data_IF_147913006581
#
_entry.id   IF_147913006581
#
_cell.length_a   1.000
_cell.length_b   1.000
_cell.length_c   1.000
_cell.angle_alpha   90.00
_cell.angle_beta   90.00
_cell.angle_gamma   90.00
#
_symmetry.space_group_name_H-M   'P 1'
#
loop_
_entity.id
_entity.type
_entity.pdbx_description
1 polymer ?
#
# COMPACT_ATOMS: atom_id res chain seq x y z
N UNK A 1 -17.00 -1.65 -7.98
CA UNK A 1 -16.59 -2.72 -6.73
C UNK A 1 -16.00 -2.89 -5.82
N UNK A 2 -16.39 -3.06 -4.60
CA UNK A 2 -15.57 -2.68 -3.37
C UNK A 2 -14.18 -3.63 -3.09
N UNK A 3 -13.34 -2.76 -2.56
CA UNK A 3 -11.81 -3.86 -2.28
C UNK A 3 -11.58 -3.24 -1.17
N UNK A 4 -10.59 -4.22 -0.14
CA UNK A 4 -10.51 -3.91 0.83
C UNK A 4 -8.71 -3.90 1.06
N UNK A 5 -8.34 -3.14 1.93
CA UNK A 5 -6.51 -3.35 1.24
C UNK A 5 -6.01 -1.94 2.51
N UNK A 6 -4.89 -1.89 2.01
CA UNK A 6 -3.36 -0.63 2.65
C UNK A 6 -3.74 0.38 1.69
N UNK A 7 -3.24 1.63 1.58
CA UNK A 7 -2.88 2.57 1.25
C UNK A 7 -1.64 3.27 2.35
N UNK A 8 -0.84 3.61 1.98
CA UNK A 8 0.47 4.03 2.64
C UNK A 8 1.03 5.62 1.56
N UNK A 9 0.47 6.86 2.11
CA UNK A 9 0.92 7.92 1.23
C UNK A 9 2.52 8.60 1.88
N UNK A 10 3.54 8.28 1.38
CA UNK A 10 4.73 8.91 1.51
C UNK A 10 5.15 10.35 1.57
N UNK A 11 4.26 11.15 0.82
CA UNK A 11 4.15 12.44 1.35
C UNK A 11 3.03 12.77 2.16
N UNK A 12 2.41 12.31 3.18
CA UNK A 12 1.42 12.63 4.26
C UNK A 12 2.11 12.27 5.69
N UNK A 13 2.88 13.64 5.78
CA UNK A 13 3.22 13.03 7.52
C UNK A 13 2.33 12.26 8.63
N UNK A 14 0.92 12.30 8.13
CA UNK A 14 0.15 11.79 9.04
C UNK A 14 0.56 9.80 8.89
N UNK A 15 1.26 9.51 7.82
CA UNK A 15 1.47 7.77 7.50
C UNK A 15 2.46 7.49 8.63
N UNK A 16 3.32 8.40 9.29
CA UNK A 16 4.21 8.20 10.38
C UNK A 16 2.93 8.10 11.75
N UNK A 17 1.77 8.44 12.04
CA UNK A 17 0.76 8.15 12.78
C UNK A 17 0.41 6.90 12.77
N UNK A 18 0.71 5.99 11.86
CA UNK A 18 0.69 4.23 11.33
C UNK A 18 1.57 3.95 11.89
N UNK A 19 2.63 4.33 12.18
CA UNK A 19 3.94 3.54 11.89
C UNK A 19 4.57 4.37 12.60
N UNK A 20 4.99 4.40 13.74
CA UNK A 20 5.67 5.73 15.03
C UNK A 20 6.65 5.21 14.71
N UNK A 21 7.42 3.66 14.86
CA UNK A 21 8.34 3.15 15.26
C UNK A 21 9.16 2.99 14.21
N UNK A 22 8.50 3.17 12.87
CA UNK A 22 9.39 3.53 11.57
C UNK A 22 9.53 4.94 10.84
N UNK A 23 9.32 6.07 11.73
CA UNK A 23 9.42 6.91 12.02
C UNK A 23 10.03 8.02 12.87
N UNK A 24 10.44 7.20 13.91
CA UNK A 24 11.55 7.72 14.91
C UNK A 24 12.92 8.39 15.07
N UNK A 25 13.56 7.68 13.26
CA UNK A 25 14.88 8.50 12.87
C UNK A 25 14.17 9.35 11.87
N UNK A 26 13.08 9.43 11.56
CA UNK A 26 13.03 10.90 10.57
C UNK A 26 13.25 11.71 11.03
N UNK A 27 14.09 13.03 10.56
CA UNK A 27 14.51 13.82 11.07
C UNK A 27 13.46 14.75 10.36
N UNK A 28 13.38 16.22 10.88
CA UNK A 28 12.39 17.14 10.04
C UNK A 28 13.20 17.55 8.96
N UNK A 29 14.70 17.47 8.48
CA UNK A 29 15.44 17.69 7.42
C UNK A 29 14.89 16.85 6.07
N UNK A 30 14.03 16.04 6.05
CA UNK A 30 13.52 15.40 4.82
C UNK A 30 12.15 16.10 4.48
N UNK A 31 12.50 16.75 3.69
CA UNK A 31 11.06 17.01 2.86
C UNK A 31 9.71 16.31 3.16
N UNK A 32 10.13 15.12 2.91
CA UNK A 32 9.02 14.21 2.58
C UNK A 32 9.24 12.31 3.27
N UNK A 33 8.21 11.68 3.52
CA UNK A 33 8.39 10.42 4.14
C UNK A 33 8.88 9.48 3.00
N UNK A 34 8.95 9.99 1.51
CA UNK A 34 9.83 9.46 0.64
C UNK A 34 11.04 9.40 0.54
N UNK A 35 11.94 10.02 1.14
CA UNK A 35 13.00 9.62 1.73
C UNK A 35 13.32 8.87 3.22
N UNK A 36 12.31 8.20 3.66
CA UNK A 36 12.81 7.36 4.56
C UNK A 36 12.61 6.06 4.00
N UNK A 37 13.78 5.75 3.93
CA UNK A 37 13.93 4.21 3.78
C UNK A 37 13.63 2.90 4.18
N UNK A 38 13.35 3.52 5.57
CA UNK A 38 13.41 2.56 6.75
C UNK A 38 11.29 1.92 6.33
N UNK A 39 10.88 2.84 5.98
CA UNK A 39 9.43 3.41 5.49
C UNK A 39 9.49 2.24 4.08
N UNK A 40 10.04 2.54 3.28
CA UNK A 40 10.25 2.01 2.14
C UNK A 40 10.40 0.52 1.96
N UNK A 41 11.72 0.67 2.53
CA UNK A 41 12.20 -1.10 2.90
C UNK A 41 10.58 -1.99 3.53
N UNK A 42 10.60 -1.47 4.65
CA UNK A 42 8.96 -1.98 5.45
C UNK A 42 8.28 -2.52 4.47
N UNK A 43 7.43 -1.24 3.78
CA UNK A 43 6.26 -1.38 3.04
C UNK A 43 6.68 -2.28 1.58
N UNK A 44 7.88 -2.11 0.94
CA UNK A 44 8.59 -3.17 -0.25
C UNK A 44 8.33 -4.03 -0.17
N UNK A 45 8.90 -4.94 1.39
CA UNK A 45 9.00 -6.17 1.84
C UNK A 45 8.04 -6.69 1.90
N UNK A 46 6.57 -6.38 2.58
CA UNK A 46 5.61 -6.31 2.77
C UNK A 46 5.00 -7.07 1.43
N UNK A 47 4.61 -6.27 0.56
CA UNK A 47 4.30 -6.51 -0.68
C UNK A 47 5.29 -7.48 -1.27
N UNK A 48 6.57 -7.37 -1.22
CA UNK A 48 6.62 -8.99 -2.08
C UNK A 48 6.26 -9.99 -1.63
N UNK A 49 5.80 -9.99 -0.44
CA UNK A 49 5.53 -11.35 0.54
C UNK A 49 4.16 -11.33 0.18
N UNK A 50 3.19 -10.94 0.11
CA UNK A 50 1.93 -10.74 -0.62
C UNK A 50 1.90 -11.06 -1.95
N UNK A 51 2.71 -10.81 -2.53
CA UNK A 51 3.06 -11.19 -3.97
C UNK A 51 3.75 -12.47 -3.92
N UNK A 52 3.97 -13.11 -3.14
CA UNK A 52 4.71 -14.61 -3.01
C UNK A 52 3.54 -15.81 -2.83
N UNK A 53 2.62 -15.34 -2.03
CA UNK A 53 1.07 -16.17 -1.31
C UNK A 53 0.21 -15.71 -2.60
N UNK A 54 -0.09 -14.74 -3.17
CA UNK A 54 -1.33 -14.70 -4.10
C UNK A 54 -0.88 -13.62 -5.07
N UNK A 55 -1.48 -13.62 -6.12
CA UNK A 55 -1.72 -12.43 -7.95
C UNK A 55 -2.97 -12.06 -7.39
N UNK A 56 -4.05 -11.79 -6.76
CA UNK A 56 -5.42 -11.36 -6.63
C UNK A 56 -5.65 -10.19 -5.59
N UNK A 57 -4.75 -9.43 -6.16
CA UNK A 57 -4.70 -8.17 -5.94
C UNK A 57 -4.25 -6.76 -6.66
N UNK A 58 -5.45 -6.02 -6.40
CA UNK A 58 -4.73 -4.54 -7.19
C UNK A 58 -3.84 -4.04 -6.33
N UNK A 59 -2.47 -3.64 -7.13
CA UNK A 59 -1.23 -3.07 -6.55
C UNK A 59 -1.05 -1.69 -7.83
N UNK A 60 -0.94 -0.65 -7.23
CA UNK A 60 -0.98 0.77 -7.67
C UNK A 60 0.25 1.37 -6.89
N UNK A 61 1.51 1.46 -7.53
CA UNK A 61 2.20 2.50 -7.31
C UNK A 61 2.48 3.95 -7.55
N UNK A 62 2.25 4.76 -7.33
CA UNK A 62 1.81 6.16 -8.18
C UNK A 62 3.62 7.11 -7.64
N UNK A 63 4.10 7.55 -9.16
CA UNK A 63 5.30 8.57 -8.98
C UNK A 63 5.16 9.78 -7.85
N UNK A 64 3.48 10.07 -6.96
CA UNK A 64 3.41 10.94 -6.16
C UNK A 64 3.44 10.20 -5.00
N UNK A 65 3.92 9.36 -4.52
CA UNK A 65 4.51 8.81 -3.44
C UNK A 65 3.08 8.24 -2.93
N UNK A 66 2.07 8.14 -3.56
CA UNK A 66 0.70 6.98 -2.79
C UNK A 66 1.27 5.58 -3.58
N UNK A 67 1.09 5.11 -2.28
CA UNK A 67 1.01 3.39 -3.07
C UNK A 67 0.01 2.57 -2.19
N UNK A 68 -0.74 1.50 -3.31
CA UNK A 68 -1.98 0.91 -2.76
C UNK A 68 -1.44 -0.47 -2.76
N UNK A 69 -2.35 -1.39 -2.09
CA UNK A 69 -2.28 -2.73 -2.35
C UNK A 69 -3.71 -3.17 -1.78
N UNK A 70 -4.78 -3.08 -2.79
CA UNK A 70 -6.10 -3.95 -2.46
C UNK A 70 -6.37 -5.26 -2.94
N UNK A 71 -7.52 -5.96 -2.63
CA UNK A 71 -8.09 -7.09 -3.34
C UNK A 71 -9.45 -7.05 -3.36
N UNK A 72 -10.60 -7.49 -4.06
CA UNK A 72 -12.17 -7.96 -3.14
C UNK A 72 -12.22 -9.87 -3.20
N UNK A 73 -10.64 -10.02 -3.60
CA UNK A 73 -10.52 -12.16 -2.94
C UNK A 73 -10.08 -11.93 -1.66
N UNK A 74 -11.01 -12.72 -0.50
CA UNK A 74 -11.72 -12.83 0.87
C UNK A 74 -9.99 -13.64 0.64
N UNK A 75 -9.17 -14.62 0.38
CA UNK A 75 -8.32 -14.89 1.03
C UNK A 75 -6.92 -13.91 0.93
N UNK A 76 -7.08 -13.21 -0.68
CA UNK A 76 -5.71 -11.56 -0.58
C UNK A 76 -5.82 -10.99 0.57
N UNK A 77 -7.38 -10.70 0.78
CA UNK A 77 -7.93 -9.63 2.05
C UNK A 77 -7.42 -10.15 3.24
N UNK A 78 -7.36 -11.62 3.59
CA UNK A 78 -6.31 -12.36 4.79
C UNK A 78 -5.14 -11.99 4.77
N UNK A 79 -4.29 -12.45 3.82
CA UNK A 79 -3.25 -12.24 3.77
C UNK A 79 -2.77 -10.83 3.58
N UNK A 80 -3.47 -9.72 3.02
CA UNK A 80 -2.99 -8.19 3.14
C UNK A 80 -3.22 -7.92 5.28
N UNK A 81 -4.32 -8.33 5.48
CA UNK A 81 -4.19 -8.25 6.99
C UNK A 81 -3.11 -9.23 8.02
N UNK A 82 -2.45 -9.56 7.36
CA UNK A 82 -1.90 -10.94 8.19
C UNK A 82 -0.24 -9.94 8.07
N UNK A 83 0.07 -9.61 6.84
CA UNK A 83 1.29 -8.81 6.25
C UNK A 83 1.32 -7.39 7.33
N UNK A 84 0.49 -6.68 7.40
CA UNK A 84 0.04 -5.68 7.36
C UNK A 84 -0.94 -5.54 9.25
N UNK A 85 -0.54 -6.51 9.88
CA UNK A 85 -0.78 -6.72 11.15
C UNK A 85 -1.29 -5.59 12.44
N UNK A 86 -0.35 -4.67 12.27
CA UNK A 86 0.03 -3.00 12.65
C UNK A 86 -1.13 -1.93 11.88
N UNK A 87 -1.55 -2.02 10.58
CA UNK A 87 -2.16 -1.52 9.61
C UNK A 87 -3.90 -1.84 9.79
N UNK A 88 -5.00 -1.01 9.54
CA UNK A 88 -6.07 -1.31 9.89
C UNK A 88 -6.62 -1.50 8.23
N UNK A 89 -7.06 -2.29 8.15
CA UNK A 89 -7.84 -1.98 6.46
C UNK A 89 -8.44 -1.14 6.18
N UNK A 90 -8.63 -0.21 4.94
CA UNK A 90 -9.80 0.53 4.51
C UNK A 90 -10.05 0.07 3.36
N UNK A 91 -11.29 0.55 3.06
CA UNK A 91 -12.08 0.27 1.76
C UNK A 91 -12.30 1.07 1.21
N UNK A 92 -12.52 1.11 -0.62
CA UNK A 92 -11.61 1.85 -1.46
C UNK A 92 -13.03 1.31 -2.84
N UNK A 93 -13.44 2.16 -3.82
CA UNK A 93 -13.56 1.66 -4.81
C UNK A 93 -13.33 1.30 -5.92
N UNK A 94 -12.79 0.28 -6.29
CA UNK A 94 -11.76 -0.10 -8.02
C UNK A 94 -11.73 0.95 -8.88
N UNK A 95 -12.93 1.67 -9.16
CA UNK A 95 -13.13 2.96 -9.72
C UNK A 95 -12.20 3.93 -9.69
N UNK A 96 -12.24 4.04 -8.22
CA UNK A 96 -11.38 5.10 -7.62
C UNK A 96 -9.60 5.06 -7.90
N UNK A 97 -9.38 3.53 -7.82
CA UNK A 97 -8.01 3.15 -7.97
C UNK A 97 -7.62 3.32 -9.21
N UNK A 98 -8.53 2.83 -10.51
CA UNK A 98 -8.31 2.63 -11.83
C UNK A 98 -8.10 4.11 -13.00
N UNK A 99 -8.48 5.25 -11.94
CA UNK A 99 -8.44 6.34 -12.53
C UNK A 99 -7.12 6.75 -13.00
N UNK A 100 -6.46 6.24 -12.65
CA UNK A 100 -4.90 6.10 -13.00
C UNK A 100 -4.10 5.02 -13.53
N UNK A 101 -4.17 4.72 -15.21
CA UNK A 101 -4.08 3.75 -15.94
C UNK A 101 -2.60 3.68 -15.91
N UNK A 102 -1.45 5.00 -15.49
CA UNK A 102 0.06 4.22 -15.44
C UNK A 102 0.34 4.24 -14.28
N UNK A 103 -0.22 4.42 -13.12
CA UNK A 103 0.00 4.10 -12.26
C UNK A 103 -0.04 3.18 -11.61
N UNK A 104 -0.79 1.84 -12.31
CA UNK A 104 -1.16 0.64 -12.05
C UNK A 104 -0.14 -0.63 -12.07
N UNK A 105 0.93 -1.10 -11.43
CA UNK A 105 1.24 -2.16 -10.90
C UNK A 105 1.24 -3.24 -11.59
N UNK A 106 0.29 -3.56 -10.86
CA UNK A 106 -0.54 -4.97 -10.85
C UNK A 106 -1.64 -5.07 -10.90
N UNK A 107 -3.10 -5.44 -11.67
CA UNK A 107 -4.07 -5.38 -11.72
C UNK A 107 -5.13 -6.99 -12.01
N UNK A 108 -5.15 -7.55 -11.39
CA UNK A 108 -5.98 -9.12 -11.44
C UNK A 108 -7.63 -8.71 -11.72
N UNK A 109 -8.12 -7.50 -11.58
CA UNK A 109 -9.28 -7.76 -11.95
C UNK A 109 -9.57 -7.45 -13.40
N UNK A 110 -8.89 -6.20 -14.08
CA UNK A 110 -8.45 -5.93 -15.17
C UNK A 110 -8.82 -6.88 -16.25
N UNK A 111 -8.34 -8.44 -16.33
CA UNK A 111 -8.77 -9.51 -16.81
C UNK A 111 -10.47 -9.80 -16.71
N UNK A 112 -11.02 -9.13 -15.97
CA UNK A 112 -12.20 -10.05 -15.67
C UNK A 112 -13.78 -9.77 -16.84
#
# INVERSE_FOLDING_TARGET
MELWGITLDFKDMKTCGLLPDLCLHWDIKYDELGDNEELLEYWQKHIDNIFKQTKNVVYVNNDKGRSLIYSADYVAIDIISKEFKDLKLEKVMYDDIISCETCIGHDYLASS
#
